data_IF_314416634937
#
_entry.id   IF_314416634937
#
_cell.length_a   1.000
_cell.length_b   1.000
_cell.length_c   1.000
_cell.angle_alpha   90.00
_cell.angle_beta   90.00
_cell.angle_gamma   90.00
#
_symmetry.space_group_name_H-M   'P 1'
#
loop_
_entity.id
_entity.type
_entity.pdbx_description
1 polymer ?
#
# COMPACT_ATOMS: atom_id res chain seq x y z
N UNK A 1 -29.96 10.53 -19.56
CA UNK A 1 -29.03 10.96 -19.99
C UNK A 1 -28.23 9.53 -19.54
N UNK A 2 -27.81 8.39 -20.06
CA UNK A 2 -27.14 7.47 -19.48
C UNK A 2 -25.42 7.97 -19.20
N UNK A 3 -25.24 7.32 -18.13
CA UNK A 3 -23.80 7.81 -17.74
C UNK A 3 -23.00 6.69 -18.23
N UNK A 4 -22.26 7.52 -19.30
CA UNK A 4 -20.89 6.66 -19.55
C UNK A 4 -19.65 6.30 -18.90
N UNK A 5 -19.88 5.13 -17.73
CA UNK A 5 -18.82 4.28 -17.32
C UNK A 5 -18.01 4.00 -18.55
N UNK A 6 -16.61 3.76 -17.81
CA UNK A 6 -15.60 3.15 -18.81
C UNK A 6 -15.72 2.21 -18.68
N UNK A 7 -15.21 1.09 -19.46
CA UNK A 7 -15.04 -0.35 -19.90
C UNK A 7 -14.40 -0.66 -18.60
N UNK A 8 -15.97 -1.63 -17.87
CA UNK A 8 -14.88 -2.31 -17.02
C UNK A 8 -15.27 -1.79 -15.34
N UNK A 9 -16.12 -0.55 -15.43
CA UNK A 9 -16.76 0.04 -14.11
C UNK A 9 -18.20 -0.41 -13.85
N UNK A 10 -18.08 -1.03 -12.48
CA UNK A 10 -19.84 -1.26 -12.12
C UNK A 10 -19.85 -0.48 -10.57
N UNK A 11 -21.55 -0.43 -10.36
CA UNK A 11 -21.83 0.37 -8.90
C UNK A 11 -22.25 -0.69 -8.14
N UNK A 12 -21.55 -0.51 -6.95
CA UNK A 12 -22.07 -1.32 -5.85
C UNK A 12 -22.63 -0.48 -4.97
N UNK A 13 -24.27 -0.54 -4.44
CA UNK A 13 -25.01 0.13 -3.68
C UNK A 13 -24.44 -0.73 -2.02
N UNK A 14 -24.27 -0.08 -1.05
CA UNK A 14 -24.54 -1.20 0.29
C UNK A 14 -25.00 0.02 1.20
N UNK A 15 -25.80 -0.65 2.39
CA UNK A 15 -26.37 0.23 3.29
C UNK A 15 -25.10 0.57 4.79
N UNK A 16 -24.66 1.60 4.98
CA UNK A 16 -24.05 1.25 6.49
C UNK A 16 -24.36 2.54 7.52
N UNK A 17 -24.39 2.21 8.98
CA UNK A 17 -24.34 2.74 10.19
C UNK A 17 -24.03 4.62 9.68
N UNK A 18 -24.99 5.89 10.08
CA UNK A 18 -24.46 6.88 9.75
C UNK A 18 -23.69 7.22 10.38
N UNK A 19 -23.15 7.25 11.56
CA UNK A 19 -21.90 7.22 12.63
C UNK A 19 -20.74 6.56 11.34
N UNK A 20 -21.11 5.39 11.05
CA UNK A 20 -19.61 5.01 10.01
C UNK A 20 -19.77 5.54 8.90
N UNK A 21 -20.53 6.56 7.87
CA UNK A 21 -20.49 7.11 7.26
C UNK A 21 -20.03 8.69 7.53
N UNK A 22 -20.29 9.09 8.37
CA UNK A 22 -19.95 10.56 8.76
C UNK A 22 -18.46 10.54 9.02
N UNK A 23 -18.05 9.67 9.82
CA UNK A 23 -16.92 9.15 10.17
C UNK A 23 -15.61 8.80 8.66
N UNK A 24 -16.35 7.71 8.15
CA UNK A 24 -15.62 7.54 6.83
C UNK A 24 -15.37 9.23 5.71
N UNK A 25 -16.65 9.82 5.41
CA UNK A 25 -16.60 11.18 4.57
C UNK A 25 -15.32 12.19 5.38
N UNK A 26 -15.29 12.21 6.72
CA UNK A 26 -14.29 12.69 7.63
C UNK A 26 -13.03 12.44 7.20
N UNK A 27 -12.64 11.53 7.29
CA UNK A 27 -11.28 10.86 6.87
C UNK A 27 -10.65 11.27 5.56
N UNK A 28 -11.92 10.92 4.88
CA UNK A 28 -11.57 11.39 3.04
C UNK A 28 -11.44 12.62 3.58
N UNK A 29 -12.09 13.28 3.54
CA UNK A 29 -11.75 14.88 3.46
C UNK A 29 -10.50 14.97 4.35
N UNK A 30 -10.04 14.75 5.42
CA UNK A 30 -8.49 14.82 6.40
C UNK A 30 -7.45 14.57 5.32
N UNK A 31 -8.07 13.64 4.60
CA UNK A 31 -6.49 13.22 3.30
C UNK A 31 -6.45 13.72 2.25
N UNK A 32 -7.57 14.75 2.12
CA UNK A 32 -7.42 15.24 0.59
C UNK A 32 -8.11 14.57 -0.59
N UNK A 33 -9.13 13.30 -0.15
CA UNK A 33 -9.03 12.29 -1.08
C UNK A 33 -10.57 12.46 -1.00
N UNK A 34 -11.23 11.56 -2.11
CA UNK A 34 -12.70 11.54 -2.24
C UNK A 34 -13.02 9.92 -1.59
N UNK A 35 -14.34 9.84 -1.37
CA UNK A 35 -14.97 8.63 -0.31
C UNK A 35 -14.16 7.56 -1.16
N UNK A 36 -14.65 7.77 -2.54
CA UNK A 36 -14.38 6.50 -3.72
C UNK A 36 -12.98 6.27 -3.57
N UNK A 37 -12.04 7.02 -3.80
CA UNK A 37 -11.12 6.64 -3.74
C UNK A 37 -10.34 6.20 -2.74
N UNK A 38 -10.65 6.36 -1.54
CA UNK A 38 -10.43 6.08 -0.17
C UNK A 38 -11.07 4.64 0.21
N UNK A 39 -12.08 4.36 -0.39
CA UNK A 39 -12.97 2.87 -0.61
C UNK A 39 -11.97 2.05 -1.49
N UNK A 40 -11.71 2.29 -2.76
CA UNK A 40 -11.11 1.87 -3.62
C UNK A 40 -9.40 1.32 -3.02
N UNK A 41 -8.49 2.28 -2.24
CA UNK A 41 -7.97 1.89 -1.89
C UNK A 41 -7.44 0.97 -0.54
N UNK A 42 -8.93 1.52 0.53
CA UNK A 42 -8.73 0.27 1.28
C UNK A 42 -9.42 -1.12 0.50
N UNK A 43 -10.26 -1.47 -0.72
CA UNK A 43 -10.29 -2.67 -1.46
C UNK A 43 -8.90 -3.72 -1.99
N UNK A 44 -7.85 -2.48 -1.90
CA UNK A 44 -7.09 -2.81 -2.99
C UNK A 44 -5.93 -3.44 -2.31
N UNK A 45 -5.94 -2.61 -0.84
CA UNK A 45 -5.18 -3.14 0.84
C UNK A 45 -5.87 -4.45 1.10
N UNK A 46 -7.00 -4.54 1.21
CA UNK A 46 -7.51 -5.92 1.47
C UNK A 46 -7.12 -6.93 0.52
N UNK A 47 -7.41 -6.36 -0.67
CA UNK A 47 -7.16 -7.92 -1.86
C UNK A 47 -5.90 -8.09 -2.05
N UNK A 48 -4.57 -6.88 -1.05
CA UNK A 48 -3.49 -7.52 -1.61
C UNK A 48 -2.52 -6.79 -2.74
N UNK A 49 -3.35 -5.96 -3.69
CA UNK A 49 -3.13 -5.30 -4.38
C UNK A 49 -2.39 -4.23 -4.66
N UNK A 50 -2.14 -3.38 -3.18
CA UNK A 50 -1.47 -2.51 -2.89
C UNK A 50 -0.13 -2.21 -3.44
N UNK A 51 0.67 -1.39 -4.13
CA UNK A 51 1.81 -1.21 -4.44
C UNK A 51 2.75 -1.45 -3.35
N UNK A 52 2.04 -0.87 -2.45
CA UNK A 52 3.37 -1.00 -1.16
C UNK A 52 3.93 -2.57 -0.43
N UNK A 53 2.95 -3.62 -1.25
CA UNK A 53 3.82 -4.43 -0.88
C UNK A 53 4.75 -4.88 -1.87
N UNK A 54 5.26 -4.20 -3.17
CA UNK A 54 6.06 -4.40 -3.41
C UNK A 54 7.67 -3.66 -3.59
N UNK A 55 7.12 -2.04 -2.92
CA UNK A 55 8.22 -1.44 -1.99
C UNK A 55 8.64 -2.15 -0.51
N UNK A 56 7.87 -2.73 0.12
CA UNK A 56 7.93 -3.58 1.42
C UNK A 56 9.07 -4.92 0.77
N UNK A 57 8.49 -5.32 -0.03
CA UNK A 57 9.67 -6.70 -0.72
C UNK A 57 10.93 -6.17 -1.39
N UNK A 58 10.64 -4.68 -1.83
CA UNK A 58 11.85 -3.99 -2.49
C UNK A 58 12.95 -3.52 -1.06
N UNK A 59 12.37 -3.46 0.00
CA UNK A 59 13.36 -2.89 1.11
C UNK A 59 13.94 -3.95 1.65
N UNK A 60 13.10 -5.39 1.55
CA UNK A 60 13.51 -6.82 2.31
C UNK A 60 15.10 -7.04 1.50
N UNK A 61 14.86 -6.89 0.08
CA UNK A 61 15.53 -7.31 -0.75
C UNK A 61 16.89 -6.31 -0.82
N UNK A 62 16.90 -5.23 -0.53
CA UNK A 62 17.85 -4.30 -0.10
C UNK A 62 18.61 -4.39 1.05
N UNK A 63 17.94 -4.85 2.18
CA UNK A 63 18.60 -5.31 3.89
C UNK A 63 19.49 -6.26 3.49
N UNK A 64 18.46 -7.75 3.00
CA UNK A 64 19.29 -8.54 2.73
C UNK A 64 20.76 -8.96 1.75
N UNK A 65 21.02 -7.80 0.91
CA UNK A 65 22.15 -7.44 0.36
C UNK A 65 22.64 -6.33 1.06
N UNK A 66 22.48 -5.59 1.91
CA UNK A 66 23.41 -5.07 2.49
C UNK A 66 23.90 -5.98 3.88
N UNK A 67 23.22 -6.85 4.46
CA UNK A 67 23.62 -8.35 5.44
C UNK A 67 24.90 -8.43 4.22
N UNK A 68 24.33 -8.93 3.47
CA UNK A 68 25.43 -9.96 2.59
C UNK A 68 26.89 -8.97 2.81
N UNK A 69 26.63 -7.70 2.64
CA UNK A 69 28.06 -7.00 2.24
C UNK A 69 28.41 -6.86 3.30
N UNK A 70 28.00 -6.55 4.47
CA UNK A 70 28.38 -6.60 6.18
C UNK A 70 29.38 -7.72 6.16
N UNK A 71 28.78 -9.04 6.41
CA UNK A 71 29.18 -10.23 6.71
C UNK A 71 30.39 -10.57 5.24
N UNK A 72 30.51 -10.29 4.30
CA UNK A 72 31.48 -10.32 3.29
C UNK A 72 32.75 -9.00 3.86
N UNK A 73 32.91 -7.65 4.36
CA UNK A 73 33.35 -6.81 4.60
C UNK A 73 34.09 -7.34 5.54
N UNK A 74 33.27 -7.33 7.04
CA UNK A 74 33.52 -8.46 8.36
C UNK A 74 35.07 -9.33 8.03
N UNK A 75 34.28 -10.31 6.77
CA UNK A 75 35.34 -11.54 6.66
C UNK A 75 36.54 -10.86 5.96
N UNK A 76 36.58 -9.61 5.02
CA UNK A 76 37.91 -9.51 4.31
C UNK A 76 38.81 -8.90 5.66
N UNK A 77 37.77 -7.79 6.61
CA UNK A 77 38.70 -7.39 7.31
C UNK A 77 39.40 -8.49 8.48
N UNK A 78 38.50 -8.85 8.47
CA UNK A 78 39.51 -9.91 9.84
C UNK A 78 40.51 -11.29 9.01
N UNK A 79 40.11 -11.01 7.96
CA UNK A 79 41.85 -11.50 7.17
C UNK A 79 42.73 -10.55 6.90
N UNK A 80 42.32 -9.58 7.27
CA UNK A 80 43.49 -8.12 6.66
C UNK A 80 43.87 -8.02 7.74
N UNK A 81 43.63 -8.59 9.43
CA UNK A 81 43.89 -8.28 10.84
C UNK A 81 44.76 -9.56 11.33
N UNK A 82 44.55 -10.53 10.64
CA UNK A 82 45.28 -11.78 11.21
C UNK A 82 46.59 -11.92 10.22
#
# INVERSE_FOLDING_TARGET
>A
MPRNLAEGETQMNFRIPEDKKIAFLKKAKANGTSASKLLLEFIDSYLGVSPKNDEIDSIKRKVAELEEFKERAEKILGELAA
#
